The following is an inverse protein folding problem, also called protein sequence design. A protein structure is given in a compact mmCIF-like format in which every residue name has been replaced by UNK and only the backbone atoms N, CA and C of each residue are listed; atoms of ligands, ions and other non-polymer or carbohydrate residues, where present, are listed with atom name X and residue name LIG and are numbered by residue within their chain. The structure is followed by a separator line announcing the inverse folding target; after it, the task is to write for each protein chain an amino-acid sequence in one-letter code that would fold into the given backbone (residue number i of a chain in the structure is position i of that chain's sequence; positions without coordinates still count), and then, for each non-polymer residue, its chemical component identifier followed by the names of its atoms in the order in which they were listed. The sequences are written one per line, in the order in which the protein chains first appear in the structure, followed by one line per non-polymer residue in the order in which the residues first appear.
data_IF_139865145294
#
_entry.id   IF_139865145294
#
_cell.length_a   1.000
_cell.length_b   1.000
_cell.length_c   1.000
_cell.angle_alpha   90.00
_cell.angle_beta   90.00
_cell.angle_gamma   90.00
#
_symmetry.space_group_name_H-M   'P 1'
#
loop_
_entity.id
_entity.type
_entity.pdbx_description
1 polymer ?
#
# COMPACT_ATOMS: atom_id res chain seq x y z
N UNK A 1 4.54 -25.71 15.66
CA UNK A 1 4.96 -25.28 14.31
C UNK A 1 5.90 -25.66 13.16
N UNK A 2 6.65 -26.67 13.61
CA UNK A 2 7.31 -27.52 12.98
C UNK A 2 6.36 -28.46 11.53
N UNK A 3 5.13 -29.19 12.27
CA UNK A 3 4.64 -30.28 11.69
C UNK A 3 3.77 -29.12 10.74
N UNK A 4 3.03 -28.29 10.65
CA UNK A 4 1.91 -27.36 10.47
C UNK A 4 3.26 -26.73 9.07
N UNK A 5 4.52 -26.50 9.14
CA UNK A 5 5.38 -26.19 8.18
C UNK A 5 5.90 -27.46 6.97
N UNK A 6 5.38 -28.56 7.81
CA UNK A 6 6.28 -29.85 6.76
C UNK A 6 5.05 -30.12 6.15
N UNK A 7 3.47 -30.37 7.09
CA UNK A 7 2.36 -30.56 6.20
C UNK A 7 1.97 -29.40 4.47
N UNK A 8 2.23 -28.33 4.85
CA UNK A 8 1.85 -26.80 3.95
C UNK A 8 3.23 -27.09 3.09
N UNK A 9 4.54 -27.64 3.44
CA UNK A 9 5.51 -27.82 2.31
C UNK A 9 5.55 -28.91 1.45
N UNK A 10 4.68 -29.80 2.14
CA UNK A 10 4.26 -31.23 0.82
C UNK A 10 3.28 -30.82 -0.07
N UNK A 11 2.48 -29.78 0.45
CA UNK A 11 1.16 -29.39 -0.27
C UNK A 11 1.32 -28.58 -1.23
N UNK A 12 1.96 -27.60 -0.69
CA UNK A 12 2.36 -26.40 -1.25
C UNK A 12 3.80 -26.12 -1.98
N UNK A 13 4.86 -26.73 -1.90
CA UNK A 13 6.23 -26.23 -2.11
C UNK A 13 6.69 -25.00 -1.80
N UNK A 14 6.40 -24.66 -0.07
CA UNK A 14 6.73 -23.91 0.48
C UNK A 14 8.52 -22.96 0.58
N UNK A 15 8.82 -22.15 -0.61
CA UNK A 15 10.10 -21.90 -0.10
C UNK A 15 10.23 -20.69 1.07
N UNK A 16 11.23 -21.14 2.33
CA UNK A 16 11.50 -20.58 3.20
C UNK A 16 12.53 -19.45 2.21
N UNK A 17 11.49 -17.96 2.17
CA UNK A 17 11.99 -16.58 1.41
C UNK A 17 12.88 -16.05 2.94
N UNK A 18 13.33 -16.66 3.79
CA UNK A 18 14.46 -16.01 4.40
C UNK A 18 13.83 -14.79 5.40
N UNK A 19 14.25 -13.58 6.32
CA UNK A 19 13.87 -12.60 6.48
C UNK A 19 12.65 -11.61 5.26
N UNK A 20 11.79 -11.54 5.53
CA UNK A 20 10.86 -10.75 4.60
C UNK A 20 11.67 -9.11 4.65
N UNK A 21 11.96 -8.68 3.56
CA UNK A 21 12.11 -7.73 2.82
C UNK A 21 11.50 -7.02 2.03
N UNK A 22 10.60 -7.59 1.52
CA UNK A 22 9.94 -6.49 1.00
C UNK A 22 8.07 -7.13 0.89
N UNK A 23 7.52 -6.35 1.08
CA UNK A 23 5.83 -6.78 0.90
C UNK A 23 4.97 -5.68 0.49
N UNK A 24 4.53 -6.14 -0.96
CA UNK A 24 4.03 -5.44 -1.88
C UNK A 24 4.37 -4.50 -2.16
N UNK A 25 5.63 -4.20 -2.45
CA UNK A 25 6.81 -3.22 -2.43
C UNK A 25 6.81 -2.06 -1.47
N UNK A 26 6.23 -2.47 -0.24
CA UNK A 26 6.80 -1.41 1.07
C UNK A 26 8.34 -2.53 1.64
N UNK A 27 9.13 -1.72 2.00
CA UNK A 27 10.40 -2.30 2.68
C UNK A 27 10.35 -2.68 3.92
N UNK A 28 10.78 -3.88 4.27
CA UNK A 28 10.91 -4.14 5.77
C UNK A 28 12.10 -3.96 6.24
N UNK A 29 12.41 -3.45 6.92
CA UNK A 29 13.89 -3.10 7.58
C UNK A 29 13.94 -3.82 8.88
N UNK A 30 14.77 -4.85 9.71
CA UNK A 30 14.46 -5.26 10.80
C UNK A 30 15.60 -5.17 11.29
N UNK A 31 14.93 -4.35 12.80
CA UNK A 31 16.35 -4.33 13.83
C UNK A 31 16.46 -5.31 14.97
N UNK A 32 17.32 -5.48 15.30
CA UNK A 32 17.09 -6.65 17.07
C UNK A 32 16.09 -6.46 17.96
N UNK A 33 15.45 -5.31 17.65
CA UNK A 33 14.16 -4.69 18.73
C UNK A 33 13.44 -4.31 18.17
N UNK A 34 13.01 -4.22 16.54
CA UNK A 34 11.85 -3.58 16.07
C UNK A 34 11.81 -3.77 14.95
N UNK A 35 10.28 -3.71 14.16
CA UNK A 35 10.52 -4.13 12.63
C UNK A 35 10.38 -2.84 11.85
N UNK A 36 10.77 -2.05 11.38
CA UNK A 36 10.42 -1.04 10.45
C UNK A 36 9.93 -1.15 8.79
N UNK A 37 8.55 -0.70 9.08
CA UNK A 37 7.89 -0.57 7.24
C UNK A 37 8.39 0.81 6.49
N UNK A 38 9.17 0.79 5.67
CA UNK A 38 9.59 1.64 4.55
C UNK A 38 8.38 1.47 3.04
N UNK A 39 7.69 2.92 3.46
CA UNK A 39 6.37 3.45 2.67
C UNK A 39 7.24 3.86 1.56
N UNK A 40 8.33 4.12 1.66
CA UNK A 40 9.26 6.11 0.77
C UNK A 40 9.03 5.33 -1.21
N UNK A 41 9.23 3.71 -1.06
CA UNK A 41 9.12 3.10 -2.55
C UNK A 41 8.02 3.44 -3.24
N UNK A 42 7.09 2.42 -2.31
CA UNK A 42 5.72 2.48 -2.46
C UNK A 42 4.81 3.51 -2.72
N UNK A 43 4.94 4.56 -2.22
CA UNK A 43 4.87 6.47 -2.51
C UNK A 43 4.93 6.49 -3.47
N UNK A 44 6.46 6.58 -3.72
CA UNK A 44 6.86 6.89 -5.07
C UNK A 44 6.36 5.58 -6.80
N UNK A 45 5.79 4.61 -5.95
CA UNK A 45 5.15 3.84 -7.34
C UNK A 45 4.07 4.34 -7.80
N UNK A 46 3.01 4.73 -6.79
CA UNK A 46 1.65 5.09 -6.93
C UNK A 46 2.18 6.21 -8.01
N UNK A 47 3.14 6.87 -6.86
CA UNK A 47 2.79 8.68 -7.70
C UNK A 47 3.37 8.49 -9.64
N UNK A 48 4.48 7.60 -9.84
CA UNK A 48 5.06 7.20 -10.82
C UNK A 48 3.17 6.33 -11.52
N UNK A 49 2.98 6.09 -11.61
CA UNK A 49 1.77 5.09 -12.15
C UNK A 49 0.20 5.96 -12.20
N UNK A 50 -0.01 7.06 -11.34
CA UNK A 50 -0.82 8.11 -11.44
C UNK A 50 -0.28 9.25 -12.24
N UNK A 51 1.17 8.76 -13.00
CA UNK A 51 1.96 10.37 -13.59
C UNK A 51 1.82 11.30 -12.93
N UNK A 52 1.72 11.36 -11.48
CA UNK A 52 1.56 12.49 -10.52
C UNK A 52 3.12 13.13 -10.93
N UNK A 53 3.94 12.64 -11.18
CA UNK A 53 5.59 13.24 -10.56
C UNK A 53 5.75 14.61 -10.76
N UNK A 54 5.23 15.39 -11.97
CA UNK A 54 5.45 16.85 -12.24
C UNK A 54 4.39 17.77 -11.60
N UNK A 55 3.30 17.34 -10.70
CA UNK A 55 2.34 17.98 -9.87
C UNK A 55 2.61 18.76 -9.41
N UNK A 56 2.67 19.83 -8.70
CA UNK A 56 2.96 20.25 -7.63
C UNK A 56 2.09 19.99 -6.44
N UNK A 57 2.82 19.93 -5.43
CA UNK A 57 2.28 19.72 -4.04
C UNK A 57 0.92 20.79 -3.92
N UNK A 58 -0.11 20.24 -3.47
CA UNK A 58 -1.09 20.74 -2.96
C UNK A 58 -1.20 21.84 -1.76
N UNK A 59 -1.15 22.99 -1.34
CA UNK A 59 -1.08 23.10 -0.15
C UNK A 59 -1.95 23.45 0.37
N UNK A 60 -3.52 22.50 0.13
CA UNK A 60 -4.07 22.43 0.68
C UNK A 60 -4.96 20.59 0.78
N UNK A 61 -4.89 20.85 1.94
CA UNK A 61 -5.47 18.97 1.95
C UNK A 61 -6.72 18.37 1.29
N UNK A 62 -7.25 17.58 0.79
CA UNK A 62 -8.18 17.37 0.09
C UNK A 62 -9.32 17.91 0.85
N UNK A 63 -10.10 18.53 0.69
CA UNK A 63 -11.45 19.12 1.47
C UNK A 63 -11.98 17.73 1.74
N UNK A 64 -12.85 17.67 2.94
CA UNK A 64 -13.26 16.75 3.72
C UNK A 64 -14.69 17.02 3.25
N UNK A 65 -15.08 18.12 2.61
CA UNK A 65 -17.01 18.37 2.89
C UNK A 65 -16.84 18.64 0.86
N UNK A 66 -16.12 18.13 0.40
CA UNK A 66 -16.62 18.45 -0.84
C UNK A 66 -18.09 17.60 -1.19
N UNK A 67 -19.00 18.60 -1.70
CA UNK A 67 -20.44 18.21 -2.15
C UNK A 67 -20.39 17.51 -3.21
N UNK A 68 -19.78 16.23 -2.99
CA UNK A 68 -19.90 15.58 -4.68
C UNK A 68 -21.43 15.58 -4.99
N UNK A 69 -22.23 16.00 -5.66
CA UNK A 69 -23.37 16.52 -6.44
C UNK A 69 -23.21 15.49 -7.69
N UNK A 70 -24.37 14.76 -7.85
CA UNK A 70 -24.49 13.68 -8.40
C UNK A 70 -24.73 14.69 -10.16
N UNK A 71 -24.67 15.42 -10.89
CA UNK A 71 -24.32 16.42 -11.57
C UNK A 71 -23.37 15.96 -12.32
N UNK A 72 -21.76 15.26 -11.63
CA UNK A 72 -20.73 15.83 -12.26
C UNK A 72 -20.29 13.83 -12.53
N UNK A 73 -21.32 13.41 -13.00
CA UNK A 73 -21.17 11.81 -13.73
C UNK A 73 -19.97 12.19 -15.32
N UNK A 74 -19.28 12.30 -14.95
CA UNK A 74 -17.92 12.44 -15.80
C UNK A 74 -17.99 10.96 -16.27
N UNK A 75 -18.82 10.63 -18.03
CA UNK A 75 -18.56 9.78 -18.30
C UNK A 75 -17.03 9.21 -19.02
N UNK A 76 -16.47 9.12 -18.49
CA UNK A 76 -15.18 9.11 -18.62
C UNK A 76 -14.16 8.45 -17.56
N UNK A 77 -14.89 8.56 -16.09
CA UNK A 77 -14.23 8.29 -15.13
C UNK A 77 -14.58 6.49 -15.13
N UNK A 78 -13.21 6.15 -15.95
CA UNK A 78 -12.45 4.48 -15.31
C UNK A 78 -13.14 4.01 -13.63
N UNK A 79 -14.11 3.82 -13.53
CA UNK A 79 -14.25 2.81 -11.92
C UNK A 79 -13.29 2.01 -11.40
N UNK A 80 -13.13 1.18 -12.17
CA UNK A 80 -11.58 0.33 -12.23
C UNK A 80 -10.53 0.84 -11.66
N UNK A 81 -10.07 1.68 -12.76
CA UNK A 81 -8.80 2.96 -12.01
C UNK A 81 -9.12 3.54 -11.09
N UNK A 82 -10.10 4.09 -10.44
CA UNK A 82 -10.36 4.57 -9.35
C UNK A 82 -10.48 3.39 -7.98
N UNK A 83 -10.94 2.42 -8.08
CA UNK A 83 -10.95 1.67 -7.00
C UNK A 83 -9.32 1.07 -6.91
N UNK A 84 -9.25 0.84 -8.20
CA UNK A 84 -7.35 0.60 -7.31
C UNK A 84 -6.96 1.63 -7.01
N UNK A 85 -6.73 2.59 -7.48
CA UNK A 85 -6.47 3.86 -6.43
C UNK A 85 -6.76 3.99 -5.09
N UNK A 86 -7.85 4.26 -4.82
CA UNK A 86 -8.41 4.28 -3.75
C UNK A 86 -7.61 2.33 -3.07
N UNK A 87 -7.54 1.81 -3.11
CA UNK A 87 -7.42 0.34 -2.50
C UNK A 87 -5.24 0.47 -2.32
N UNK A 88 -5.06 1.23 -3.06
CA UNK A 88 -3.37 1.60 -2.65
C UNK A 88 -3.38 2.40 -1.89
N UNK A 89 -3.77 3.70 -1.81
CA UNK A 89 -4.61 4.56 -0.44
C UNK A 89 -4.70 4.08 0.29
N UNK A 90 -5.46 3.06 0.36
CA UNK A 90 -6.22 2.36 1.84
C UNK A 90 -4.86 1.52 2.48
N UNK A 91 -3.85 1.03 1.49
CA UNK A 91 -2.42 -0.24 1.94
C UNK A 91 -1.67 1.04 2.26
N UNK A 92 -1.51 2.04 1.93
CA UNK A 92 -0.55 3.16 2.31
C UNK A 92 -0.99 3.69 3.93
N UNK A 93 -2.25 4.28 4.42
CA UNK A 93 -2.99 4.69 5.57
C UNK A 93 -2.94 3.29 6.82
N UNK A 94 -2.93 2.15 6.10
CA UNK A 94 -3.35 1.30 7.14
C UNK A 94 -1.59 1.27 7.80
N UNK A 95 -0.60 0.76 6.57
CA UNK A 95 0.66 0.32 6.79
C UNK A 95 0.95 1.29 7.41
N UNK A 96 0.82 2.98 7.60
CA UNK A 96 1.38 4.26 8.63
C UNK A 96 0.87 4.30 9.56
N UNK A 97 -0.29 3.79 9.64
CA UNK A 97 -0.95 3.65 11.12
C UNK A 97 -0.41 2.35 11.88
N UNK A 98 0.42 1.25 11.44
CA UNK A 98 0.72 0.41 11.78
C UNK A 98 2.47 0.35 13.01
N UNK A 99 2.66 1.54 12.55
CA UNK A 99 4.53 1.85 12.87
C UNK A 99 4.29 2.71 14.38
N UNK A 100 3.07 2.58 15.41
CA UNK A 100 2.78 3.45 16.30
C UNK A 100 2.29 2.46 17.29
N UNK A 101 2.70 1.14 17.52
CA UNK A 101 2.36 0.75 18.73
C UNK A 101 3.53 0.59 19.57
N UNK A 102 3.08 1.30 20.82
CA UNK A 102 3.83 1.24 21.91
C UNK A 102 3.64 0.20 22.78
#
# INVERSE_FOLDING_TARGET
MEQVKLYLDKEFSIKELGSLKFFIGIEVARSSQRIILNQIKYTLDIIKKTRMQNYKPSKFSMEHNCNLRVKDEDPNMDAIRYQGLLGRFLYLTITRLKTTLQ
#
